data_IF_513653361003
#
_entry.id   IF_513653361003
#
_cell.length_a   1.000
_cell.length_b   1.000
_cell.length_c   1.000
_cell.angle_alpha   90.00
_cell.angle_beta   90.00
_cell.angle_gamma   90.00
#
_symmetry.space_group_name_H-M   'P 1'
#
loop_
_entity.id
_entity.type
_entity.pdbx_description
1 polymer ?
#
# COMPACT_ATOMS: atom_id res chain seq x y z
N UNK A 1 -1.03 11.09 -2.28
CA UNK A 1 -2.00 9.63 -1.89
C UNK A 1 -3.17 9.81 -1.80
N UNK A 2 -3.57 10.78 -0.59
CA UNK A 2 -4.66 10.64 0.32
C UNK A 2 -5.78 10.94 -0.29
N UNK A 3 -5.85 12.43 -0.89
CA UNK A 3 -6.62 12.85 -2.23
C UNK A 3 -6.86 12.74 -3.57
N UNK A 4 -6.26 11.37 -3.60
CA UNK A 4 -6.33 10.52 -4.80
C UNK A 4 -7.27 9.38 -4.84
N UNK A 5 -7.34 8.92 -3.35
CA UNK A 5 -7.93 7.23 -2.88
C UNK A 5 -9.01 7.85 -2.57
N UNK A 6 -10.09 6.65 -3.29
CA UNK A 6 -11.13 6.73 -3.17
C UNK A 6 -11.76 5.72 -2.27
N UNK A 7 -10.96 5.28 -0.97
CA UNK A 7 -11.32 5.07 0.16
C UNK A 7 -10.16 4.77 1.34
N UNK A 8 -9.77 5.30 2.04
CA UNK A 8 -8.75 5.22 3.46
C UNK A 8 -9.69 4.38 4.50
N UNK A 9 -8.94 3.70 4.92
CA UNK A 9 -9.40 2.69 6.08
C UNK A 9 -7.86 2.15 7.16
N UNK A 10 -8.44 2.62 8.25
CA UNK A 10 -7.78 2.73 9.23
C UNK A 10 -7.37 1.83 10.48
N UNK A 11 -8.47 0.87 10.34
CA UNK A 11 -8.79 -0.56 11.67
C UNK A 11 -7.49 -1.32 11.89
N UNK A 12 -6.91 -1.69 10.73
CA UNK A 12 -5.28 -2.41 10.89
C UNK A 12 -4.19 -1.29 9.86
N UNK A 13 -3.66 -1.09 10.55
CA UNK A 13 -2.68 -0.11 10.10
C UNK A 13 -3.37 0.83 9.47
N UNK A 14 -2.59 1.35 7.94
CA UNK A 14 -3.14 2.03 6.62
C UNK A 14 -3.79 1.26 5.14
N UNK A 15 -4.76 1.60 5.01
CA UNK A 15 -5.34 0.59 3.91
C UNK A 15 -5.72 1.79 2.60
N UNK A 16 -5.54 2.03 1.73
CA UNK A 16 -5.53 3.03 0.63
C UNK A 16 -6.31 2.42 -0.61
N UNK A 17 -7.24 2.48 -1.35
CA UNK A 17 -7.67 2.33 -2.42
C UNK A 17 -8.12 3.15 -3.48
N UNK A 18 -7.48 2.57 -4.52
CA UNK A 18 -7.75 3.71 -5.96
C UNK A 18 -8.45 3.07 -6.77
N UNK A 19 -8.38 3.70 -8.14
CA UNK A 19 -8.96 2.80 -9.15
C UNK A 19 -8.21 1.62 -9.78
N UNK A 20 -7.47 1.09 -9.69
CA UNK A 20 -7.08 -0.24 -10.62
C UNK A 20 -6.12 -0.90 -9.35
N UNK A 21 -5.75 -0.07 -8.35
CA UNK A 21 -5.21 -0.83 -7.25
C UNK A 21 -5.47 -0.35 -5.94
N UNK A 22 -4.74 -0.97 -5.01
CA UNK A 22 -4.83 -0.45 -3.29
C UNK A 22 -3.41 -1.14 -3.08
N UNK A 23 -3.31 -0.60 -1.58
CA UNK A 23 -2.59 -1.11 -0.58
C UNK A 23 -3.13 -0.81 0.77
N UNK A 24 -1.68 -2.06 1.69
CA UNK A 24 -2.49 -1.64 2.77
C UNK A 24 -0.62 -2.28 3.61
N UNK A 25 -0.78 -0.96 4.52
CA UNK A 25 0.89 -0.96 5.22
C UNK A 25 0.24 -1.04 6.62
N UNK A 26 0.85 -2.07 7.54
CA UNK A 26 0.58 -2.26 9.03
C UNK A 26 1.89 -2.95 9.42
N UNK A 27 1.81 -2.88 10.83
CA UNK A 27 2.67 -3.34 11.34
C UNK A 27 2.97 -4.69 12.00
N UNK A 28 3.86 -5.06 12.10
CA UNK A 28 4.05 -6.69 12.38
C UNK A 28 3.81 -6.61 14.26
N UNK A 29 2.62 -8.16 14.16
CA UNK A 29 1.97 -7.70 15.70
C UNK A 29 3.26 -8.97 16.87
N UNK A 30 3.92 -9.61 15.80
CA UNK A 30 4.95 -10.21 16.57
C UNK A 30 6.07 -10.25 16.48
N UNK A 31 6.74 -9.09 15.34
CA UNK A 31 7.71 -9.20 15.14
C UNK A 31 8.20 -7.41 14.56
N UNK A 32 9.71 -6.93 15.09
CA UNK A 32 9.37 -5.63 15.13
C UNK A 32 9.76 -5.16 13.39
N UNK A 33 8.61 -5.53 12.23
CA UNK A 33 8.89 -5.12 11.03
C UNK A 33 7.25 -4.22 10.57
N UNK A 34 7.42 -3.76 9.51
CA UNK A 34 6.28 -3.29 8.53
C UNK A 34 6.25 -4.37 7.77
N UNK A 35 4.51 -4.31 7.16
CA UNK A 35 4.12 -4.99 6.42
C UNK A 35 3.51 -4.10 5.04
N UNK A 36 4.28 -4.03 3.96
CA UNK A 36 3.16 -3.73 2.68
C UNK A 36 2.65 -4.74 2.28
N UNK A 37 0.99 -4.80 1.58
CA UNK A 37 0.84 -5.71 0.63
C UNK A 37 0.27 -4.50 -0.15
N UNK A 38 0.38 -4.80 -1.97
CA UNK A 38 0.08 -4.14 -2.98
C UNK A 38 -0.63 -4.94 -3.94
N UNK A 39 -1.55 -4.24 -4.20
CA UNK A 39 -2.51 -5.30 -5.65
C UNK A 39 -2.86 -4.74 -6.64
N UNK A 40 -3.21 -4.91 -7.86
CA UNK A 40 -3.65 -4.23 -8.60
C UNK A 40 -4.82 -4.97 -9.64
N UNK A 41 -5.66 -4.54 -10.50
CA UNK A 41 -6.34 -5.53 -11.28
C UNK A 41 -5.72 -6.29 -12.49
N UNK A 42 -5.21 -6.82 -12.24
CA UNK A 42 -4.25 -8.01 -13.01
C UNK A 42 -3.18 -6.72 -13.97
N UNK A 43 -3.05 -5.46 -13.66
CA UNK A 43 -2.02 -4.98 -14.05
C UNK A 43 -0.25 -5.28 -13.17
N UNK A 44 0.02 -6.48 -13.90
CA UNK A 44 1.59 -6.24 -13.21
C UNK A 44 2.29 -4.74 -13.21
N UNK A 45 2.72 -4.35 -14.40
CA UNK A 45 3.70 -3.55 -14.59
C UNK A 45 3.38 -2.54 -12.85
N UNK A 46 1.47 -1.65 -13.28
CA UNK A 46 1.24 -0.82 -12.01
C UNK A 46 1.17 -1.49 -10.71
N UNK A 47 1.55 -2.81 -10.42
CA UNK A 47 1.77 -3.22 -9.09
C UNK A 47 2.89 -3.27 -8.77
N UNK A 48 3.94 -3.43 -9.52
CA UNK A 48 5.33 -3.36 -9.42
C UNK A 48 5.77 -1.93 -8.88
N UNK A 49 5.42 -0.99 -10.30
CA UNK A 49 5.46 0.70 -10.27
C UNK A 49 5.26 1.11 -8.53
N UNK A 50 3.75 0.96 -8.07
CA UNK A 50 3.58 1.32 -6.98
C UNK A 50 4.05 0.67 -5.64
N UNK A 51 4.65 -0.40 -6.01
CA UNK A 51 5.01 -1.23 -4.59
C UNK A 51 6.41 -0.21 -4.69
N UNK A 52 7.28 -0.36 -5.61
CA UNK A 52 8.70 0.47 -5.62
C UNK A 52 8.46 2.16 -5.09
N UNK A 53 7.54 2.88 -5.69
CA UNK A 53 6.64 4.21 -4.97
C UNK A 53 6.92 4.59 -3.96
N UNK A 54 6.14 2.98 -3.40
CA UNK A 54 5.77 3.23 -1.70
C UNK A 54 7.11 2.82 -0.82
N UNK A 55 8.16 2.00 -1.36
CA UNK A 55 8.82 1.06 -0.64
C UNK A 55 9.84 2.81 -0.35
N UNK A 56 10.31 3.45 -1.67
CA UNK A 56 10.95 4.70 -1.93
C UNK A 56 10.68 5.46 -0.53
N UNK A 57 9.72 5.45 -0.21
CA UNK A 57 8.69 6.43 0.46
C UNK A 57 9.38 6.07 2.00
N UNK A 58 9.36 4.48 2.40
CA UNK A 58 9.50 3.92 3.69
C UNK A 58 10.94 3.89 3.96
N UNK A 59 11.68 4.30 2.88
CA UNK A 59 13.33 4.36 3.13
C UNK A 59 13.74 5.45 3.48
N UNK A 60 13.11 6.78 2.75
CA UNK A 60 13.67 7.98 3.68
C UNK A 60 12.81 8.30 4.92
#
# INVERSE_FOLDING_TARGET
FADEALAVDRTDGISMSFADWRFNLRSSNTEPVVRLNVESRGDIPLMEEKTQAILTLLRK
#
